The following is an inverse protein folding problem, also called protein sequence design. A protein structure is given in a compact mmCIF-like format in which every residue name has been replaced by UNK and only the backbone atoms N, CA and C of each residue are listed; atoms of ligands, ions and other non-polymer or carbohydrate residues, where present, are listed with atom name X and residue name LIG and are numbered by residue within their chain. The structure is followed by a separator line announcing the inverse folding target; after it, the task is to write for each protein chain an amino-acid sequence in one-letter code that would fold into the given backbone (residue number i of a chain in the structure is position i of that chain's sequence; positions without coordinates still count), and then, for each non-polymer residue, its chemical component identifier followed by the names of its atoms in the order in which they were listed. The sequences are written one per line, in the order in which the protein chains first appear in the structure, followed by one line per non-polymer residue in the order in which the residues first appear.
data_IF_794976914674
#
_entry.id   IF_794976914674
#
_cell.length_a   1.000
_cell.length_b   1.000
_cell.length_c   1.000
_cell.angle_alpha   90.00
_cell.angle_beta   90.00
_cell.angle_gamma   90.00
#
_symmetry.space_group_name_H-M   'P 1'
#
loop_
_entity.id
_entity.type
_entity.pdbx_description
1 polymer ?
#
# COMPACT_ATOMS: atom_id res chain seq x y z
N UNK A 1 -4.46 -12.26 15.38
CA UNK A 1 -2.93 -11.71 15.41
C UNK A 1 -3.09 -10.15 14.13
N UNK A 2 -4.15 -10.14 13.73
CA UNK A 2 -4.35 -8.56 13.04
C UNK A 2 -4.66 -7.66 13.71
N UNK A 3 -5.67 -8.41 14.57
CA UNK A 3 -6.52 -7.31 15.55
C UNK A 3 -5.54 -6.83 17.07
N UNK A 4 -4.23 -7.74 17.42
CA UNK A 4 -3.72 -8.37 18.32
C UNK A 4 -1.88 -7.31 18.24
N UNK A 5 -2.28 -6.45 16.86
CA UNK A 5 -1.00 -6.13 16.47
C UNK A 5 -0.40 -4.79 16.87
N UNK A 6 -1.59 -4.19 17.97
CA UNK A 6 -1.82 -2.79 18.79
C UNK A 6 -2.91 -2.95 18.87
N UNK A 7 -3.53 -2.25 20.38
CA UNK A 7 -4.48 -2.13 21.42
C UNK A 7 -5.45 -0.66 20.57
N UNK A 8 -4.80 -0.26 19.32
CA UNK A 8 -6.51 0.93 19.16
C UNK A 8 -6.98 0.59 18.31
N UNK A 9 -8.08 1.35 19.43
CA UNK A 9 -9.67 1.06 18.64
C UNK A 9 -10.13 1.63 17.58
N UNK A 10 -9.33 2.27 16.93
CA UNK A 10 -9.62 2.67 15.64
C UNK A 10 -8.99 2.06 14.26
N UNK A 11 -7.61 0.89 14.62
CA UNK A 11 -7.41 -0.42 13.84
C UNK A 11 -8.65 -1.17 13.12
N UNK A 12 -9.51 -1.72 14.68
CA UNK A 12 -10.29 -2.67 14.63
C UNK A 12 -11.86 -2.24 13.65
N UNK A 13 -11.96 -0.67 13.76
CA UNK A 13 -12.90 -0.35 13.22
C UNK A 13 -12.82 0.08 11.77
N UNK A 14 -10.97 0.63 11.69
CA UNK A 14 -10.63 1.09 10.03
C UNK A 14 -11.07 -0.49 9.13
N UNK A 15 -10.29 -1.47 9.84
CA UNK A 15 -10.12 -3.07 9.39
C UNK A 15 -11.72 -3.61 8.98
N UNK A 16 -12.25 -3.59 10.06
CA UNK A 16 -13.64 -3.87 10.04
C UNK A 16 -14.43 -3.25 8.47
N UNK A 17 -13.83 -1.87 8.34
CA UNK A 17 -14.75 -0.97 7.51
C UNK A 17 -14.34 -1.47 6.49
N UNK A 18 -13.07 -1.38 6.36
CA UNK A 18 -12.31 -1.95 4.87
C UNK A 18 -12.74 -3.04 4.29
N UNK A 19 -12.61 -3.96 5.48
CA UNK A 19 -13.19 -5.52 4.75
C UNK A 19 -14.29 -5.76 4.36
N UNK A 20 -15.74 -4.41 5.17
CA UNK A 20 -16.85 -4.58 4.52
C UNK A 20 -17.06 -3.90 3.17
N UNK A 21 -16.05 -2.46 3.25
CA UNK A 21 -16.29 -2.32 1.84
C UNK A 21 -15.79 -2.97 0.39
N UNK A 22 -14.23 -3.74 1.18
CA UNK A 22 -14.01 -4.37 -0.06
C UNK A 22 -15.06 -6.14 -0.12
N UNK A 23 -16.02 -6.30 0.61
CA UNK A 23 -16.57 -7.60 0.17
C UNK A 23 -17.83 -6.91 -0.06
N UNK A 24 -18.71 -5.84 0.06
CA UNK A 24 -19.76 -5.17 -1.19
C UNK A 24 -19.11 -5.20 -2.83
N UNK A 25 -17.68 -4.52 -2.30
CA UNK A 25 -17.55 -4.57 -3.99
C UNK A 25 -17.30 -5.62 -4.62
N UNK A 26 -17.37 -6.76 -4.00
CA UNK A 26 -16.95 -8.18 -4.74
C UNK A 26 -15.58 -8.51 -4.98
N UNK A 27 -14.42 -7.93 -3.43
CA UNK A 27 -13.48 -8.46 -4.00
C UNK A 27 -12.75 -8.69 -2.20
N UNK A 28 -13.70 -9.04 -1.45
CA UNK A 28 -13.60 -9.39 -0.18
C UNK A 28 -12.15 -9.40 0.12
N UNK A 29 -11.61 -9.78 0.75
CA UNK A 29 -10.01 -9.93 1.59
C UNK A 29 -10.37 -11.32 2.74
N UNK A 30 -9.89 -12.42 1.94
CA UNK A 30 -10.26 -13.74 2.64
C UNK A 30 -9.59 -14.14 3.48
N UNK A 31 -8.11 -13.54 2.89
CA UNK A 31 -6.60 -13.58 3.50
C UNK A 31 -5.61 -12.69 3.24
N UNK A 32 -5.10 -12.13 4.43
CA UNK A 32 -4.10 -11.22 4.50
C UNK A 32 -3.02 -11.66 4.06
N UNK A 33 -2.38 -10.71 2.93
CA UNK A 33 -0.83 -11.38 2.51
C UNK A 33 0.35 -10.70 3.59
N UNK A 34 0.94 -11.95 3.54
CA UNK A 34 2.02 -12.21 4.26
C UNK A 34 3.33 -11.59 3.55
N UNK A 35 4.18 -10.94 4.36
CA UNK A 35 5.35 -10.17 4.15
C UNK A 35 6.35 -10.47 4.86
N UNK A 36 7.93 -10.93 4.56
CA UNK A 36 8.63 -11.15 5.36
C UNK A 36 8.31 -12.41 6.91
N UNK A 37 7.62 -12.78 6.70
CA UNK A 37 7.13 -13.92 7.31
C UNK A 37 6.14 -13.48 8.59
N UNK A 38 5.92 -12.18 8.42
CA UNK A 38 4.86 -11.88 8.99
C UNK A 38 3.73 -11.01 8.47
N UNK A 39 2.60 -11.07 9.05
CA UNK A 39 1.03 -10.22 8.34
C UNK A 39 1.37 -8.79 8.06
N UNK A 40 1.37 -8.53 6.60
CA UNK A 40 1.25 -7.16 6.30
C UNK A 40 -0.03 -6.00 7.21
N UNK A 41 0.50 -5.15 8.12
CA UNK A 41 -0.37 -4.17 8.84
C UNK A 41 -1.17 -3.09 7.53
N UNK A 42 -1.94 -3.71 7.47
CA UNK A 42 -3.04 -2.90 5.89
C UNK A 42 -3.50 -1.26 6.41
N UNK A 43 -3.38 -1.16 8.42
CA UNK A 43 -3.88 -0.08 8.55
C UNK A 43 -2.29 1.30 8.53
N UNK A 44 -1.55 0.72 8.97
CA UNK A 44 -0.24 0.94 9.45
C UNK A 44 0.30 1.36 7.44
N UNK A 45 -0.05 0.65 7.11
CA UNK A 45 0.59 0.84 5.26
C UNK A 45 -0.23 1.86 4.40
N UNK A 46 -1.63 1.90 4.74
CA UNK A 46 -2.66 3.25 4.52
C UNK A 46 -2.43 4.38 5.15
N UNK A 47 -1.87 4.24 6.64
CA UNK A 47 -1.77 5.35 7.41
C UNK A 47 -0.52 6.18 6.94
N UNK A 48 0.72 5.56 6.24
CA UNK A 48 1.68 6.17 5.51
C UNK A 48 1.96 6.08 4.54
N UNK A 49 0.78 5.84 3.40
CA UNK A 49 0.93 6.66 2.17
C UNK A 49 -0.13 7.62 2.52
N UNK A 50 -1.31 7.39 3.00
CA UNK A 50 -2.15 8.80 2.57
C UNK A 50 -1.51 9.95 3.96
N UNK A 51 -0.41 9.66 4.65
CA UNK A 51 0.34 10.75 5.55
C UNK A 51 1.42 11.50 4.14
N UNK A 52 1.34 10.77 3.43
CA UNK A 52 3.01 11.08 2.25
C UNK A 52 1.76 11.45 0.41
N UNK A 53 0.53 12.08 1.11
CA UNK A 53 -0.13 12.26 -0.18
C UNK A 53 -1.13 11.23 -1.35
N UNK A 54 -0.91 9.99 -1.01
CA UNK A 54 -1.35 8.71 -1.56
C UNK A 54 -0.59 8.03 -2.50
N UNK A 55 -1.00 7.60 -3.15
CA UNK A 55 -0.38 5.76 -3.47
C UNK A 55 0.54 6.82 -5.11
N UNK A 56 0.01 7.62 -5.41
CA UNK A 56 0.62 8.48 -6.59
C UNK A 56 2.37 8.84 -6.45
N UNK A 57 1.54 9.64 -5.18
CA UNK A 57 3.37 10.40 -4.16
C UNK A 57 4.26 10.01 -4.13
N UNK A 58 3.54 8.77 -3.22
CA UNK A 58 4.79 7.66 -2.65
C UNK A 58 5.64 6.80 -4.10
N UNK A 59 4.37 6.61 -5.09
CA UNK A 59 5.25 6.00 -6.36
C UNK A 59 6.70 6.89 -7.06
N UNK A 60 5.77 8.53 -7.61
CA UNK A 60 6.22 9.34 -8.23
C UNK A 60 7.97 10.00 -7.22
N UNK A 61 7.81 10.17 -5.88
CA UNK A 61 9.01 10.12 -4.79
C UNK A 61 9.66 8.93 -4.22
N UNK A 62 9.61 7.90 -4.99
CA UNK A 62 10.10 6.94 -4.70
C UNK A 62 10.22 6.12 -2.81
N UNK A 63 9.14 6.87 -2.27
CA UNK A 63 8.93 6.96 -0.88
C UNK A 63 8.93 5.49 -0.45
N UNK A 64 8.94 4.32 -1.06
CA UNK A 64 8.69 2.68 -1.00
C UNK A 64 9.60 2.26 0.26
N UNK A 65 10.77 2.95 0.36
CA UNK A 65 11.83 2.19 1.41
C UNK A 65 11.60 2.91 2.56
N UNK A 66 10.55 4.46 2.85
CA UNK A 66 10.39 4.80 3.71
C UNK A 66 8.92 4.18 4.32
N UNK A 67 8.21 3.68 3.80
CA UNK A 67 6.99 2.72 3.89
C UNK A 67 7.78 1.62 4.49
N UNK A 68 8.64 0.99 3.85
CA UNK A 68 8.93 -0.45 4.48
C UNK A 68 9.77 -0.46 5.96
N UNK A 69 10.28 1.06 6.12
CA UNK A 69 10.86 0.85 7.50
C UNK A 69 9.83 1.35 8.37
N UNK A 70 8.94 1.89 7.90
CA UNK A 70 7.79 2.53 8.92
C UNK A 70 6.79 1.27 9.17
N UNK A 71 6.56 0.10 8.29
CA UNK A 71 6.58 -0.97 8.35
C UNK A 71 7.26 -2.25 9.60
N UNK A 72 8.70 -1.57 9.59
CA UNK A 72 9.51 -2.06 10.26
C UNK A 72 9.78 -3.42 9.61
N UNK A 73 9.85 -3.58 8.28
CA UNK A 73 10.25 -4.09 7.42
C UNK A 73 11.30 -4.22 7.43
N UNK A 74 12.07 -5.59 6.93
CA UNK A 74 13.57 -5.43 6.73
C UNK A 74 13.69 -4.74 4.71
N UNK A 75 14.53 -3.95 5.01
CA UNK A 75 15.38 -3.15 4.20
C UNK A 75 15.89 -3.91 2.40
N UNK A 76 16.32 -4.88 3.05
CA UNK A 76 16.64 -5.85 2.34
C UNK A 76 15.75 -6.92 1.68
N UNK A 77 14.53 -6.57 1.46
CA UNK A 77 13.38 -7.48 0.52
C UNK A 77 13.71 -5.95 -0.61
N UNK A 78 14.11 -6.52 -1.60
CA UNK A 78 14.56 -5.58 -2.99
C UNK A 78 12.72 -5.70 -3.56
N UNK A 79 11.84 -6.84 -3.17
CA UNK A 79 10.86 -7.11 -4.30
C UNK A 79 9.45 -6.19 -3.23
N UNK A 80 9.91 -5.68 -1.78
CA UNK A 80 9.09 -5.41 -0.90
C UNK A 80 8.21 -4.19 -1.55
N UNK A 81 8.26 -2.81 -2.30
CA UNK A 81 8.23 -1.80 -2.95
C UNK A 81 7.31 -2.78 -3.83
N UNK A 82 7.52 -3.68 -4.92
CA UNK A 82 6.48 -3.98 -5.72
C UNK A 82 5.58 -4.72 -5.13
N UNK A 83 5.69 -5.64 -4.14
CA UNK A 83 4.46 -6.29 -3.71
C UNK A 83 3.56 -5.49 -2.88
N UNK A 84 3.96 -4.42 -2.16
CA UNK A 84 3.42 -3.31 -1.23
C UNK A 84 2.37 -2.64 -2.31
N UNK A 85 3.24 -2.55 -3.26
CA UNK A 85 2.06 -1.31 -4.24
C UNK A 85 1.20 -2.06 -4.97
N UNK A 86 1.34 -3.50 -5.09
CA UNK A 86 0.41 -4.54 -5.81
C UNK A 86 -1.04 -4.81 -4.43
N UNK A 87 -0.65 -5.15 -3.30
CA UNK A 87 -1.41 -4.88 -2.44
C UNK A 87 -2.07 -4.19 -1.84
N UNK A 88 -1.79 -2.70 -2.05
CA UNK A 88 -2.21 -2.00 -2.05
C UNK A 88 -3.22 -1.49 -3.04
N UNK A 89 -2.74 -1.44 -4.57
CA UNK A 89 -3.28 -1.02 -5.58
C UNK A 89 -4.65 -2.04 -5.86
N UNK A 90 -4.63 -3.46 -5.32
CA UNK A 90 -5.63 -4.32 -4.62
C UNK A 90 -6.79 -3.74 -3.66
N UNK A 91 -6.35 -3.73 -2.63
CA UNK A 91 -7.02 -3.42 -1.14
C UNK A 91 -7.19 -2.66 -0.84
N UNK A 92 -6.53 -1.56 -0.45
CA UNK A 92 -6.58 -0.29 -0.23
C UNK A 92 -6.77 1.42 -1.37
N UNK A 93 -6.30 0.99 -2.29
CA UNK A 93 -6.52 2.09 -3.13
C UNK A 93 -7.98 2.17 -3.55
N UNK A 94 -8.99 1.65 -3.65
CA UNK A 94 -10.15 1.49 -3.62
C UNK A 94 -11.14 2.36 -2.71
N UNK A 95 -10.11 2.16 -1.92
CA UNK A 95 -10.89 2.94 -0.17
C UNK A 95 -10.09 3.92 -0.35
N UNK A 96 -8.85 4.59 -0.33
CA UNK A 96 -8.32 5.75 -0.89
C UNK A 96 -8.92 6.64 -1.60
N UNK A 97 -9.53 6.06 -2.74
CA UNK A 97 -9.98 6.42 -3.86
C UNK A 97 -11.63 7.19 -3.37
N UNK A 98 -12.40 6.24 -2.49
CA UNK A 98 -13.45 6.91 -2.36
C UNK A 98 -13.62 7.53 -0.78
N UNK A 99 -12.73 7.68 0.18
CA UNK A 99 -12.77 8.59 0.97
C UNK A 99 -11.85 9.45 1.12
N UNK A 100 -10.63 9.86 0.68
CA UNK A 100 -9.79 10.96 -0.01
C UNK A 100 -9.35 11.50 -0.83
N UNK A 101 -9.98 10.71 -2.22
CA UNK A 101 -9.31 11.17 -3.64
C UNK A 101 -8.34 11.76 -3.42
N UNK A 102 -7.46 11.60 -3.07
CA UNK A 102 -5.84 11.85 -3.16
C UNK A 102 -5.34 11.66 -5.10
N UNK A 103 -6.09 10.55 -5.72
CA UNK A 103 -4.99 10.39 -6.81
C UNK A 103 -6.09 9.89 -7.94
N UNK A 104 -6.37 9.84 -9.00
CA UNK A 104 -7.54 9.14 -10.22
C UNK A 104 -6.76 7.93 -10.65
N UNK A 105 -6.92 6.80 -11.13
CA UNK A 105 -6.56 5.74 -11.57
C UNK A 105 -5.69 6.40 -12.79
N UNK A 106 -5.86 7.03 -14.08
CA UNK A 106 -5.02 7.52 -14.76
C UNK A 106 -3.39 8.08 -14.47
N UNK A 107 -3.71 8.87 -12.94
CA UNK A 107 -2.41 9.62 -12.59
C UNK A 107 -1.32 8.34 -11.76
N UNK A 108 -2.20 7.65 -11.55
CA UNK A 108 -1.41 6.08 -10.82
C UNK A 108 -0.85 5.27 -12.21
N UNK A 109 -1.87 5.46 -13.24
CA UNK A 109 -1.09 4.30 -14.35
C UNK A 109 0.35 5.32 -14.71
N UNK A 110 0.46 6.74 -15.06
CA UNK A 110 1.34 7.49 -15.02
C UNK A 110 2.68 7.01 -14.38
N UNK A 111 2.09 7.20 -12.97
CA UNK A 111 3.04 7.13 -12.05
C UNK A 111 4.08 5.78 -12.44
N UNK A 112 3.37 5.30 -12.07
CA UNK A 112 3.82 3.71 -12.69
C UNK A 112 4.74 3.54 -13.77
N UNK A 113 4.11 3.98 -14.64
CA UNK A 113 5.07 3.82 -16.65
C UNK A 113 6.37 4.90 -16.38
N UNK A 114 6.00 6.11 -15.50
CA UNK A 114 7.45 6.73 -15.50
C UNK A 114 8.63 6.04 -14.64
N UNK A 115 7.93 5.53 -13.68
CA UNK A 115 8.90 4.26 -12.83
C UNK A 115 9.41 3.19 -13.65
N UNK A 116 7.90 2.49 -14.62
CA UNK A 116 8.99 1.34 -15.42
C UNK A 116 10.24 2.31 -17.06
N UNK A 117 10.32 3.39 -17.11
CA UNK A 117 10.84 4.08 -18.01
C UNK A 117 12.66 4.53 -17.21
N UNK A 118 12.00 4.49 -16.21
CA UNK A 118 13.58 5.10 -15.16
C UNK A 118 14.40 3.59 -14.86
N UNK A 119 13.19 2.62 -14.98
CA UNK A 119 14.52 1.23 -14.54
C UNK A 119 14.81 0.53 -15.71
N UNK A 120 14.89 1.52 -17.24
CA UNK A 120 15.31 0.51 -18.20
C UNK A 120 16.81 1.63 -18.36
N UNK A 121 16.72 3.16 -18.14
CA UNK A 121 18.02 3.56 -18.15
C UNK A 121 19.09 3.41 -17.25
N UNK A 122 19.20 2.60 -15.94
CA UNK A 122 20.48 2.05 -15.72
C UNK A 122 21.39 0.94 -16.18
N UNK A 123 21.34 0.61 -17.35
CA UNK A 123 22.31 -0.10 -18.14
C UNK A 123 23.34 -0.07 -18.84
N UNK A 124 23.35 1.45 -19.03
CA UNK A 124 24.86 1.83 -19.91
C UNK A 124 25.77 3.29 -18.89
N UNK A 125 26.43 2.71 -18.04
CA UNK A 125 27.48 3.34 -16.84
C UNK A 125 28.38 2.44 -16.73
#
# INVERSE_FOLDING_TARGET
QLYELNDDAGRKAFLDELFDFMQKRGTPITRLPIMAKQVLDLYELYNLVVARGGLVDVINKKLWQEIIKGLHLPSSITSAAFTLRTQYMKYLYPYECEKEKYSSPNELQAAIDGNRREGRRSSYG
#
